data_IF_033832142380
#
_entry.id   IF_033832142380
#
_cell.length_a   1.000
_cell.length_b   1.000
_cell.length_c   1.000
_cell.angle_alpha   90.00
_cell.angle_beta   90.00
_cell.angle_gamma   90.00
#
_symmetry.space_group_name_H-M   'P 1'
#
loop_
_entity.id
_entity.type
_entity.pdbx_description
1 polymer ?
#
# COMPACT_ATOMS: atom_id res chain seq x y z
N UNK A 1 10.87 -12.29 -17.93
CA UNK A 1 9.81 -11.74 -17.08
C UNK A 1 8.28 -12.25 -17.57
N UNK A 2 7.58 -13.08 -17.23
CA UNK A 2 6.47 -13.40 -17.69
C UNK A 2 5.26 -12.32 -16.86
N UNK A 3 4.17 -11.98 -17.47
CA UNK A 3 2.96 -11.55 -16.84
C UNK A 3 1.84 -12.40 -17.16
N UNK A 4 1.32 -12.56 -16.01
CA UNK A 4 -0.27 -13.89 -15.95
C UNK A 4 -1.04 -13.01 -15.09
N UNK A 5 -2.37 -12.61 -15.43
CA UNK A 5 -3.44 -11.88 -14.82
C UNK A 5 -4.11 -13.02 -14.35
N UNK A 6 -5.25 -12.97 -13.66
CA UNK A 6 -6.24 -13.72 -12.95
C UNK A 6 -6.97 -13.20 -12.37
N UNK A 7 -8.37 -13.86 -11.77
CA UNK A 7 -9.34 -13.12 -11.05
C UNK A 7 -9.14 -14.17 -9.23
N UNK A 8 -9.52 -13.59 -8.06
CA UNK A 8 -9.93 -14.48 -7.30
C UNK A 8 -11.54 -13.59 -6.45
N UNK A 9 -11.27 -14.43 -5.82
CA UNK A 9 -12.58 -13.85 -4.79
C UNK A 9 -12.54 -13.61 -3.44
N UNK A 10 -13.17 -12.31 -3.14
CA UNK A 10 -13.67 -12.37 -1.35
C UNK A 10 -14.72 -11.91 -1.28
N UNK A 11 -15.44 -12.62 -0.22
CA UNK A 11 -16.76 -12.63 -0.11
C UNK A 11 -17.79 -12.33 -1.16
N UNK A 12 -17.40 -13.50 -2.19
CA UNK A 12 -18.13 -13.50 -3.42
C UNK A 12 -17.97 -12.42 -4.37
N UNK A 13 -16.90 -11.27 -4.04
CA UNK A 13 -16.72 -10.20 -5.22
C UNK A 13 -15.89 -10.85 -5.82
N UNK A 14 -15.60 -10.48 -6.77
CA UNK A 14 -14.28 -10.52 -8.12
C UNK A 14 -13.47 -9.36 -8.00
N UNK A 15 -12.62 -10.02 -7.59
CA UNK A 15 -11.25 -8.82 -7.98
C UNK A 15 -10.01 -9.43 -8.72
N UNK A 16 -9.34 -8.48 -9.68
CA UNK A 16 -8.45 -8.38 -10.66
C UNK A 16 -7.49 -9.03 -10.01
N UNK A 17 -6.46 -9.44 -10.36
CA UNK A 17 -5.01 -9.62 -10.28
C UNK A 17 -4.16 -10.13 -11.16
N UNK A 18 -2.93 -9.72 -10.55
CA UNK A 18 -1.70 -9.97 -11.64
C UNK A 18 -0.56 -10.29 -10.57
N UNK A 19 0.24 -11.24 -11.87
CA UNK A 19 1.33 -11.62 -11.16
C UNK A 19 2.87 -11.67 -12.19
N UNK A 20 3.67 -11.36 -11.90
CA UNK A 20 5.22 -11.11 -12.88
C UNK A 20 6.42 -12.00 -12.41
N UNK A 21 7.05 -13.21 -12.79
CA UNK A 21 7.65 -14.02 -12.56
C UNK A 21 8.99 -13.67 -13.38
N UNK A 22 10.03 -13.69 -12.68
CA UNK A 22 11.16 -14.17 -13.05
C UNK A 22 11.68 -15.47 -13.42
N UNK A 23 12.48 -15.99 -14.14
CA UNK A 23 13.16 -17.17 -14.43
C UNK A 23 13.45 -17.85 -13.21
N UNK A 24 14.09 -17.36 -12.13
CA UNK A 24 14.69 -17.89 -11.27
C UNK A 24 13.53 -16.91 -9.98
N UNK A 25 13.56 -17.40 -8.79
CA UNK A 25 12.41 -16.88 -7.80
C UNK A 25 13.27 -17.00 -6.42
N UNK A 26 13.69 -16.30 -5.79
CA UNK A 26 13.92 -16.34 -4.59
C UNK A 26 13.14 -15.20 -3.31
N UNK A 27 12.30 -14.81 -3.55
CA UNK A 27 11.57 -14.24 -2.46
C UNK A 27 10.39 -13.80 -3.96
N UNK A 28 9.00 -13.25 -3.14
CA UNK A 28 7.57 -13.09 -3.80
C UNK A 28 7.36 -11.66 -2.63
N UNK A 29 7.09 -10.43 -3.54
CA UNK A 29 6.54 -9.39 -2.77
C UNK A 29 4.95 -9.37 -3.54
N UNK A 30 4.12 -9.44 -1.95
CA UNK A 30 2.71 -9.29 -2.74
C UNK A 30 2.68 -6.77 -2.38
N UNK A 31 1.99 -6.58 -3.64
CA UNK A 31 2.14 -5.53 -3.59
C UNK A 31 0.51 -4.88 -3.24
N UNK A 32 0.20 -4.04 -2.75
CA UNK A 32 -1.18 -3.46 -2.13
C UNK A 32 -0.63 -2.13 -2.36
N UNK A 33 -1.72 -1.54 -3.65
CA UNK A 33 -1.60 -0.11 -4.08
C UNK A 33 -2.48 1.20 -3.31
N UNK A 34 -2.33 2.31 -3.03
CA UNK A 34 -2.81 3.20 -2.39
C UNK A 34 -3.85 3.65 -3.23
N UNK A 35 -5.09 4.43 -2.80
CA UNK A 35 -6.45 5.53 -3.09
C UNK A 35 -6.64 5.72 -4.65
N UNK A 36 -6.81 5.77 -5.08
CA UNK A 36 -7.43 6.37 -6.70
C UNK A 36 -6.66 5.53 -7.60
N UNK A 37 -5.32 4.81 -7.50
CA UNK A 37 -4.25 4.48 -8.65
C UNK A 37 -5.01 3.19 -8.75
N UNK A 38 -4.26 2.16 -9.31
CA UNK A 38 -3.96 1.05 -9.45
C UNK A 38 -2.84 0.27 -9.52
N UNK A 39 -2.87 -1.70 -9.06
CA UNK A 39 -1.85 -2.20 -9.51
C UNK A 39 -0.99 -2.04 -10.59
N UNK A 40 -1.05 -1.72 -12.05
CA UNK A 40 -0.27 -1.68 -13.03
C UNK A 40 0.20 -0.47 -13.15
N UNK A 41 0.56 0.67 -12.17
CA UNK A 41 1.03 2.01 -11.63
C UNK A 41 2.94 0.99 -11.66
N UNK A 42 2.78 0.43 -11.26
CA UNK A 42 3.96 -0.26 -10.35
C UNK A 42 4.75 -0.82 -11.57
N UNK A 43 4.07 -1.31 -12.82
CA UNK A 43 4.75 -1.82 -13.59
C UNK A 43 6.32 -1.12 -14.49
N UNK A 44 5.83 0.48 -13.96
CA UNK A 44 6.99 1.44 -14.64
C UNK A 44 8.35 1.69 -13.58
N UNK A 45 8.33 1.14 -12.42
CA UNK A 45 9.11 1.13 -11.53
C UNK A 45 9.83 0.28 -11.03
N UNK A 46 8.48 -0.29 -9.91
CA UNK A 46 8.93 -1.51 -8.92
C UNK A 46 8.42 -2.63 -9.64
N UNK A 47 7.71 -3.10 -10.10
CA UNK A 47 8.19 -4.46 -10.95
C UNK A 47 9.09 -4.98 -11.84
N UNK A 48 9.02 -4.00 -12.43
CA UNK A 48 10.61 -3.90 -13.30
C UNK A 48 12.28 -4.61 -12.59
N UNK A 49 12.17 -3.71 -11.62
CA UNK A 49 13.19 -3.18 -10.47
C UNK A 49 13.23 -5.09 -9.71
N UNK A 50 12.44 -5.06 -9.12
CA UNK A 50 12.13 -6.22 -8.61
C UNK A 50 12.29 -7.67 -9.25
N UNK A 51 11.65 -8.05 -10.79
CA UNK A 51 12.02 -9.33 -11.21
C UNK A 51 13.45 -8.95 -11.34
N UNK A 52 14.14 -8.26 -12.40
CA UNK A 52 15.66 -7.92 -12.44
C UNK A 52 16.22 -8.81 -11.54
N UNK A 53 15.81 -8.65 -9.94
CA UNK A 53 16.39 -8.87 -9.01
C UNK A 53 16.02 -10.16 -8.88
N UNK A 54 15.19 -11.45 -9.45
CA UNK A 54 14.61 -12.61 -8.83
C UNK A 54 13.56 -12.49 -8.03
N UNK A 55 13.18 -11.35 -7.42
CA UNK A 55 11.86 -11.27 -6.64
C UNK A 55 10.75 -10.98 -7.26
N UNK A 56 9.63 -12.25 -7.47
CA UNK A 56 8.35 -12.04 -8.44
C UNK A 56 7.70 -11.02 -7.69
N UNK A 57 6.86 -10.82 -8.36
CA UNK A 57 5.40 -9.78 -7.66
C UNK A 57 4.53 -10.14 -8.10
N UNK A 58 3.36 -9.88 -7.22
CA UNK A 58 2.00 -10.00 -7.22
C UNK A 58 1.52 -8.96 -6.39
N UNK A 59 0.09 -9.03 -7.21
CA UNK A 59 -0.36 -7.30 -7.25
C UNK A 59 -2.31 -8.21 -7.57
N UNK A 60 -3.00 -6.78 -7.10
CA UNK A 60 -4.79 -6.96 -7.24
C UNK A 60 -4.95 -5.42 -7.31
N UNK A 61 -6.27 -5.50 -7.87
CA UNK A 61 -6.60 -4.21 -8.30
C UNK A 61 -7.70 -4.23 -6.95
N UNK A 62 -7.96 -3.17 -5.94
CA UNK A 62 -8.49 -3.34 -4.72
C UNK A 62 -10.37 -3.07 -5.29
N UNK A 63 -11.13 -3.46 -4.83
CA UNK A 63 -12.23 -3.22 -4.81
C UNK A 63 -12.81 -1.64 -5.43
N UNK A 64 -13.26 -1.30 -6.32
CA UNK A 64 -13.67 -0.15 -7.21
C UNK A 64 -12.55 0.32 -7.78
N UNK A 65 -11.07 -0.03 -7.63
CA UNK A 65 -10.02 0.64 -8.43
C UNK A 65 -9.92 -0.45 -9.66
N UNK A 66 -9.21 0.41 -10.56
CA UNK A 66 -7.91 -0.03 -11.82
C UNK A 66 -9.40 -1.21 -12.80
N UNK A 67 -9.27 -2.38 -12.48
CA UNK A 67 -9.80 -3.68 -13.62
C UNK A 67 -10.88 -4.02 -12.25
N UNK A 68 -11.05 -4.22 -11.11
CA UNK A 68 -11.89 -4.76 -10.09
C UNK A 68 -12.65 -4.21 -10.07
N UNK A 69 -14.12 -4.58 -10.33
CA UNK A 69 -15.45 -4.01 -10.52
C UNK A 69 -15.76 -3.14 -8.97
N UNK A 70 -16.81 -2.38 -9.09
CA UNK A 70 -16.87 -1.74 -7.53
C UNK A 70 -17.06 -0.13 -8.08
N UNK A 71 -17.92 0.30 -6.48
CA UNK A 71 -17.88 1.47 -6.38
C UNK A 71 -17.08 2.54 -6.56
N UNK A 72 -16.18 3.48 -7.30
CA UNK A 72 -14.70 4.43 -7.22
C UNK A 72 -14.75 4.64 -6.01
N UNK A 73 -13.46 4.20 -5.47
CA UNK A 73 -13.29 4.97 -3.58
C UNK A 73 -14.18 4.95 -2.38
N UNK A 74 -14.74 3.50 -2.80
CA UNK A 74 -15.64 2.67 -1.47
C UNK A 74 -14.90 1.39 -1.32
N UNK A 75 -15.32 1.13 -0.12
CA UNK A 75 -15.16 -0.34 -0.18
C UNK A 75 -16.23 -0.94 0.76
N UNK A 76 -16.59 -2.71 0.96
CA UNK A 76 -17.64 -2.96 1.66
C UNK A 76 -17.27 -3.35 2.89
N UNK A 77 -16.32 -2.95 3.24
CA UNK A 77 -16.32 -2.93 5.05
C UNK A 77 -14.30 -3.05 5.07
N UNK A 78 -13.60 -2.92 6.16
CA UNK A 78 -11.78 -2.81 6.55
C UNK A 78 -11.70 -4.54 5.98
N UNK A 79 -12.28 -5.16 7.41
CA UNK A 79 -11.92 -6.70 7.35
C UNK A 79 -12.18 -7.34 5.60
N UNK A 80 -12.46 -6.70 4.12
CA UNK A 80 -12.47 -7.44 3.03
C UNK A 80 -11.41 -7.10 3.03
N UNK A 81 -10.94 -5.52 2.79
CA UNK A 81 -9.61 -5.34 2.65
C UNK A 81 -8.12 -6.35 2.89
N UNK A 82 -8.78 -6.63 4.28
CA UNK A 82 -7.44 -7.75 4.84
C UNK A 82 -7.95 -8.89 4.32
N UNK A 83 -8.99 -9.48 4.74
CA UNK A 83 -9.42 -10.50 3.50
C UNK A 83 -8.70 -11.37 2.07
N UNK A 84 -8.65 -9.62 0.93
CA UNK A 84 -8.47 -9.82 -0.21
C UNK A 84 -6.37 -10.33 0.07
N UNK A 85 -5.55 -9.59 1.29
CA UNK A 85 -4.55 -9.59 1.62
C UNK A 85 -4.25 -11.62 1.93
N UNK A 86 -5.07 -11.78 3.02
CA UNK A 86 -5.14 -13.73 2.81
C UNK A 86 -5.07 -14.61 2.05
N UNK A 87 -6.10 -14.11 1.07
CA UNK A 87 -6.40 -14.80 -0.01
C UNK A 87 -5.28 -14.53 -0.97
N UNK A 88 -4.50 -13.51 -1.08
CA UNK A 88 -3.65 -12.90 -2.04
C UNK A 88 -2.49 -14.15 -1.45
N UNK A 89 -2.15 -13.65 -0.21
CA UNK A 89 -1.39 -14.57 0.46
C UNK A 89 -1.13 -16.08 0.34
N UNK A 90 -2.06 -17.10 0.17
CA UNK A 90 -2.75 -18.00 -0.15
C UNK A 90 -2.45 -18.28 -1.55
N UNK A 91 -2.72 -17.34 -2.29
CA UNK A 91 -2.86 -17.61 -3.82
C UNK A 91 -1.07 -17.41 -4.23
N UNK A 92 -0.13 -16.51 -3.41
CA UNK A 92 1.49 -16.81 -3.74
C UNK A 92 1.91 -18.00 -3.37
N UNK A 93 1.71 -18.10 -1.77
CA UNK A 93 2.23 -19.85 -1.20
C UNK A 93 1.59 -21.01 -2.13
N UNK A 94 0.46 -20.18 -3.29
CA UNK A 94 0.43 -22.04 -4.75
C UNK A 94 1.45 -21.34 -5.72
N UNK A 95 1.67 -20.47 -5.89
CA UNK A 95 1.91 -20.02 -7.42
C UNK A 95 4.08 -20.40 -7.04
N UNK A 96 4.04 -19.99 -5.65
CA UNK A 96 5.75 -20.18 -5.45
C UNK A 96 5.21 -20.57 -3.96
N UNK A 97 5.27 -21.92 -4.10
CA UNK A 97 5.85 -22.67 -2.75
C UNK A 97 7.19 -22.51 -2.79
N UNK A 98 7.28 -22.58 -1.06
CA UNK A 98 8.92 -22.48 -0.09
C UNK A 98 9.14 -21.12 -0.63
N UNK A 99 9.02 -20.18 -1.36
CA UNK A 99 9.27 -19.24 -1.79
C UNK A 99 8.91 -17.85 -0.01
N UNK A 100 10.02 -16.92 0.42
CA UNK A 100 9.41 -16.07 1.26
C UNK A 100 8.82 -15.30 0.78
N UNK A 101 7.75 -14.63 1.39
CA UNK A 101 6.51 -13.73 0.98
C UNK A 101 6.65 -12.15 1.96
N UNK A 102 6.90 -11.55 1.37
CA UNK A 102 7.07 -9.84 1.54
C UNK A 102 5.86 -9.14 1.61
N UNK A 103 5.29 -8.55 1.88
CA UNK A 103 3.88 -7.71 1.85
C UNK A 103 4.30 -5.75 1.73
N UNK A 104 3.77 -5.73 0.63
CA UNK A 104 4.19 -4.49 0.25
C UNK A 104 2.83 -3.43 0.00
N UNK A 105 3.03 -2.36 1.04
CA UNK A 105 1.64 -1.17 1.08
C UNK A 105 2.25 -0.14 0.65
N UNK A 106 1.58 0.82 -0.22
CA UNK A 106 2.06 2.04 -0.78
C UNK A 106 0.61 2.95 -0.17
N UNK A 107 0.96 4.37 0.21
CA UNK A 107 -0.31 5.40 0.87
C UNK A 107 -1.43 4.62 1.60
N UNK A 108 -2.66 4.45 1.38
CA UNK A 108 -3.59 3.65 1.79
C UNK A 108 -3.35 1.54 2.04
N UNK A 109 -2.62 1.73 0.86
CA UNK A 109 -2.24 0.11 0.73
C UNK A 109 -1.00 0.20 1.71
N UNK A 110 -0.42 0.81 2.36
CA UNK A 110 0.39 0.90 3.49
C UNK A 110 -0.56 1.01 4.63
N UNK A 111 -1.12 1.64 5.01
CA UNK A 111 -2.07 1.82 6.43
C UNK A 111 -2.78 0.02 6.40
N UNK A 112 -3.26 -0.23 5.06
CA UNK A 112 -3.96 -2.04 4.87
C UNK A 112 -3.11 -3.06 5.18
N UNK A 113 -1.54 -2.58 5.10
CA UNK A 113 -0.83 -3.66 5.23
C UNK A 113 0.18 -4.13 6.69
N UNK A 114 -0.12 -2.45 7.47
CA UNK A 114 0.15 -2.43 9.05
C UNK A 114 -0.58 -2.90 9.42
N UNK A 115 -2.25 -2.81 9.27
CA UNK A 115 -3.44 -2.95 10.25
C UNK A 115 -3.36 -4.42 9.86
N UNK A 116 -3.29 -5.29 8.38
CA UNK A 116 -2.84 -6.81 7.92
C UNK A 116 -2.12 -7.28 9.34
N UNK A 117 -0.61 -7.02 9.42
CA UNK A 117 0.67 -7.44 10.45
C UNK A 117 -0.02 -7.31 11.70
N UNK A 118 -0.73 -6.34 12.06
CA UNK A 118 -0.92 -6.25 13.69
C UNK A 118 -1.98 -7.04 13.67
N UNK A 119 -3.12 -7.27 12.49
CA UNK A 119 -5.04 -8.02 13.73
C UNK A 119 -5.19 -9.61 13.16
N UNK A 120 -3.92 -9.59 11.99
CA UNK A 120 -4.31 -11.14 11.37
C UNK A 120 -2.74 -12.16 11.93
N UNK A 121 -3.16 -13.43 12.41
CA UNK A 121 -1.94 -14.66 12.31
C UNK A 121 -1.47 -14.68 10.61
N UNK A 122 -0.50 -14.65 10.39
CA UNK A 122 0.39 -14.60 8.58
C UNK A 122 1.53 -14.94 8.49
N UNK A 123 2.19 -15.48 7.61
CA UNK A 123 3.00 -16.22 7.54
C UNK A 123 4.24 -15.80 6.72
N UNK A 124 3.65 -14.16 6.54
CA UNK A 124 4.80 -12.80 5.93
C UNK A 124 6.26 -13.15 6.25
N UNK A 125 7.12 -12.99 5.85
CA UNK A 125 8.75 -12.77 6.11
C UNK A 125 8.64 -11.41 6.61
N UNK A 126 8.27 -10.44 6.29
CA UNK A 126 8.24 -8.77 6.07
C UNK A 126 7.28 -8.09 5.63
N UNK A 127 7.53 -7.10 6.42
CA UNK A 127 6.83 -5.65 5.91
C UNK A 127 7.08 -4.83 4.81
N UNK A 128 6.60 -4.34 4.06
CA UNK A 128 7.59 -3.22 3.73
C UNK A 128 6.65 -1.75 3.21
N UNK A 129 6.52 -0.73 3.79
CA UNK A 129 5.61 0.36 4.03
C UNK A 129 5.71 1.78 3.70
N UNK A 130 5.33 2.17 2.17
CA UNK A 130 5.81 3.14 1.71
C UNK A 130 4.93 4.91 2.05
N UNK A 131 4.93 5.81 2.61
CA UNK A 131 4.62 6.57 2.74
C UNK A 131 2.46 6.13 3.33
N UNK A 132 3.23 5.50 4.29
CA UNK A 132 1.47 4.67 4.71
C UNK A 132 0.75 5.69 5.61
N UNK A 133 -0.68 5.32 4.68
CA UNK A 133 -1.71 6.62 5.68
C UNK A 133 -2.06 6.32 6.79
N UNK A 134 -0.87 6.39 7.71
CA UNK A 134 -1.39 6.26 9.20
C UNK A 134 -1.92 7.52 9.75
N UNK A 135 -1.27 8.78 9.40
CA UNK A 135 -2.33 10.25 9.47
C UNK A 135 -2.21 10.71 8.44
N UNK A 136 -3.13 11.93 7.71
CA UNK A 136 -3.33 13.09 6.85
C UNK A 136 -1.94 13.99 7.34
N UNK A 137 -1.10 14.60 6.22
CA UNK A 137 0.07 15.61 6.70
C UNK A 137 -0.74 16.56 6.83
N UNK A 138 -1.74 17.32 6.47
CA UNK A 138 -2.93 18.02 7.22
C UNK A 138 -3.90 17.98 7.86
N UNK A 139 -4.40 19.14 8.57
CA UNK A 139 -6.02 18.95 9.34
C UNK A 139 -6.79 19.34 8.68
N UNK A 140 -7.91 18.04 8.07
CA UNK A 140 -9.06 18.61 7.23
C UNK A 140 -9.87 19.47 8.39
N UNK A 141 -10.72 20.72 7.68
CA UNK A 141 -11.56 21.46 8.35
C UNK A 141 -12.23 20.65 9.51
N UNK A 142 -12.28 21.37 10.40
CA UNK A 142 -13.45 20.70 11.15
C UNK A 142 -14.83 20.34 10.69
N UNK A 143 -15.72 21.51 9.51
CA UNK A 143 -16.71 21.30 9.86
C UNK A 143 -17.11 19.76 8.62
N UNK A 144 -16.13 20.10 7.22
CA UNK A 144 -15.89 18.82 6.57
C UNK A 144 -16.14 17.36 7.67
N UNK A 145 -15.02 17.47 8.28
CA UNK A 145 -15.32 16.26 9.51
C UNK A 145 -16.63 15.75 10.14
N UNK A 146 -17.17 16.94 10.46
CA UNK A 146 -18.88 16.45 11.19
C UNK A 146 -19.40 16.33 9.60
N UNK A 147 -19.74 16.98 8.61
CA UNK A 147 -20.16 16.66 7.48
C UNK A 147 -19.95 14.92 6.98
N UNK A 148 -18.70 14.54 7.26
CA UNK A 148 -18.45 13.51 7.21
C UNK A 148 -18.73 12.08 7.81
N UNK A 149 -19.32 12.75 8.93
CA UNK A 149 -19.55 11.50 10.02
C UNK A 149 -20.95 11.81 10.52
N UNK A 150 -21.70 12.70 9.61
CA UNK A 150 -23.48 12.81 8.88
C UNK A 150 -23.41 11.88 7.93
N UNK A 151 -22.80 11.78 6.66
CA UNK A 151 -22.73 11.43 5.81
C UNK A 151 -22.82 9.56 6.42
N UNK A 152 -21.77 9.85 6.94
CA UNK A 152 -21.15 8.32 7.50
C UNK A 152 -22.23 7.36 7.64
N UNK A 153 -22.95 7.95 8.38
CA UNK A 153 -24.58 7.44 9.27
C UNK A 153 -25.73 7.25 7.92
N UNK A 154 -25.94 8.49 7.58
CA UNK A 154 -26.88 8.51 6.52
C UNK A 154 -26.57 7.53 5.23
N UNK A 155 -25.23 7.95 4.35
CA UNK A 155 -24.91 7.40 2.85
C UNK A 155 -23.79 6.73 3.12
N UNK A 156 -23.01 6.08 3.98
CA UNK A 156 -21.51 5.92 4.09
C UNK A 156 -20.94 5.61 2.80
N UNK A 157 -21.45 5.45 1.65
CA UNK A 157 -21.24 4.67 0.46
C UNK A 157 -21.13 5.84 -0.44
N UNK A 158 -21.48 7.42 -0.06
CA UNK A 158 -21.85 8.39 -0.95
C UNK A 158 -19.83 8.41 -1.52
N UNK A 159 -19.76 8.44 -2.59
CA UNK A 159 -18.55 9.37 -3.06
C UNK A 159 -18.47 10.39 -3.36
N UNK A 160 -17.27 11.13 -3.07
CA UNK A 160 -16.97 12.44 -3.27
C UNK A 160 -15.56 12.88 -3.68
N UNK A 161 -14.97 13.96 -4.83
CA UNK A 161 -13.49 14.37 -5.02
C UNK A 161 -12.60 13.79 -3.61
N UNK A 162 -11.50 13.44 -3.56
CA UNK A 162 -10.49 13.62 -2.17
C UNK A 162 -9.82 14.35 -2.11
N UNK A 163 -10.04 15.27 -3.11
CA UNK A 163 -8.99 16.80 -3.00
C UNK A 163 -7.34 16.50 -3.16
N UNK A 164 -7.28 15.24 -3.53
CA UNK A 164 -6.00 14.81 -3.37
C UNK A 164 -4.83 15.96 -4.86
N UNK A 165 -4.13 16.76 -3.80
CA UNK A 165 -3.05 17.90 -4.77
C UNK A 165 -2.02 16.88 -5.24
N UNK A 166 -2.25 16.46 -6.75
CA UNK A 166 -1.75 15.66 -8.04
C UNK A 166 -0.28 15.95 -7.91
N UNK A 167 -0.16 17.22 -7.71
CA UNK A 167 1.01 17.99 -7.51
C UNK A 167 1.92 17.61 -6.37
N UNK A 168 1.67 16.91 -5.44
CA UNK A 168 2.21 16.41 -4.11
C UNK A 168 2.98 14.46 -4.19
N UNK A 169 2.41 14.07 -5.08
CA UNK A 169 2.73 12.62 -5.59
C UNK A 169 4.07 12.54 -5.94
N UNK A 170 4.74 13.34 -6.65
CA UNK A 170 5.98 12.94 -7.47
C UNK A 170 6.66 14.64 -7.60
N UNK A 171 7.85 15.20 -7.60
CA UNK A 171 8.70 15.50 -8.16
C UNK A 171 9.02 15.77 -9.27
N UNK A 172 9.07 14.50 -9.61
CA UNK A 172 9.13 14.34 -11.89
C UNK A 172 7.67 14.69 -11.67
N UNK A 173 7.59 15.81 -12.71
CA UNK A 173 6.74 15.94 -13.95
C UNK A 173 5.99 14.86 -14.82
N UNK A 174 6.51 14.48 -15.08
CA UNK A 174 6.16 13.02 -15.84
C UNK A 174 5.26 12.36 -15.33
N UNK A 175 6.13 12.04 -14.11
CA UNK A 175 5.12 11.24 -13.51
C UNK A 175 3.75 11.50 -13.06
N UNK A 176 3.68 12.86 -12.94
CA UNK A 176 2.21 13.67 -12.62
C UNK A 176 1.34 13.71 -13.76
N UNK A 177 1.91 13.80 -15.01
CA UNK A 177 1.52 13.92 -16.06
C UNK A 177 1.14 12.08 -16.46
N UNK A 178 1.72 11.19 -16.31
CA UNK A 178 1.43 10.06 -16.33
C UNK A 178 0.17 9.69 -15.14
N UNK A 179 0.34 10.24 -14.08
CA UNK A 179 -1.13 10.38 -13.39
C UNK A 179 -2.74 10.77 -13.69
N UNK A 180 -2.38 11.87 -14.15
CA UNK A 180 -3.20 12.74 -14.65
C UNK A 180 -4.10 11.89 -16.10
N UNK A 181 -3.34 11.56 -16.92
CA UNK A 181 -4.05 10.63 -18.33
C UNK A 181 -4.17 9.20 -17.99
N UNK A 182 -3.72 9.24 -17.23
CA UNK A 182 -4.04 7.09 -16.62
C UNK A 182 -5.76 7.16 -16.55
N UNK A 183 -6.71 6.27 -17.31
CA UNK A 183 -8.42 6.64 -17.44
C UNK A 183 -8.19 5.28 -16.00
N UNK A 184 -7.81 4.70 -15.60
CA UNK A 184 -8.11 3.91 -14.72
C UNK A 184 -7.75 4.69 -13.10
N UNK A 185 -6.98 5.67 -13.33
CA UNK A 185 -6.97 6.12 -11.90
C UNK A 185 -8.33 7.37 -11.38
N UNK A 186 -8.87 7.70 -10.62
CA UNK A 186 -9.74 8.06 -9.71
C UNK A 186 -9.43 8.58 -8.67
N UNK A 187 -10.28 10.26 -8.45
CA UNK A 187 -10.33 10.89 -8.00
C UNK A 187 -10.94 11.17 -6.35
N UNK A 188 -11.81 9.83 -6.28
CA UNK A 188 -13.09 9.59 -5.43
C UNK A 188 -12.94 8.83 -3.97
N UNK A 189 -13.13 9.09 -3.42
CA UNK A 189 -13.33 8.73 -2.29
C UNK A 189 -14.52 8.78 -1.02
N UNK A 190 -15.45 7.46 -0.83
CA UNK A 190 -16.48 7.53 0.16
C UNK A 190 -16.32 7.88 1.22
N UNK A 191 -17.27 8.83 2.07
CA UNK A 191 -17.02 9.11 3.42
C UNK A 191 -16.77 8.19 4.71
N UNK A 192 -17.41 7.12 4.36
CA UNK A 192 -17.07 5.42 5.27
C UNK A 192 -15.41 5.25 5.30
N UNK A 193 -15.49 5.22 3.77
CA UNK A 193 -13.81 4.98 3.85
C UNK A 193 -12.55 5.69 4.59
N UNK A 194 -12.99 7.15 3.37
CA UNK A 194 -12.09 8.08 4.00
C UNK A 194 -12.09 7.77 6.48
N UNK A 195 -13.03 8.18 6.68
CA UNK A 195 -12.98 7.92 8.44
C UNK A 195 -12.92 6.31 8.74
N UNK A 196 -12.84 5.34 8.16
CA UNK A 196 -12.27 3.67 8.48
C UNK A 196 -10.81 4.33 8.55
N UNK A 197 -10.74 4.46 7.39
CA UNK A 197 -8.56 4.74 6.91
C UNK A 197 -7.87 5.46 8.23
N UNK A 198 -8.66 6.51 8.66
CA UNK A 198 -7.93 7.53 9.19
C UNK A 198 -8.25 6.85 10.74
N UNK A 199 -9.14 6.06 11.13
CA UNK A 199 -9.62 5.31 12.27
C UNK A 199 -8.14 4.36 12.60
N UNK A 200 -8.24 3.53 11.46
CA UNK A 200 -7.35 2.18 11.41
C UNK A 200 -5.67 3.02 11.50
N UNK A 201 -5.37 4.11 10.63
CA UNK A 201 -3.98 4.62 10.61
C UNK A 201 -3.72 5.04 12.13
N UNK A 202 -5.04 5.34 13.38
CA UNK A 202 -4.17 5.95 14.85
C UNK A 202 -4.26 4.51 15.15
N UNK A 203 -5.51 3.82 15.20
CA UNK A 203 -5.46 2.49 15.84
C UNK A 203 -3.80 1.42 15.34
N UNK A 204 -3.51 1.72 14.25
CA UNK A 204 -2.25 0.91 14.10
C UNK A 204 -1.09 1.81 15.02
N UNK A 205 -0.62 3.02 14.97
CA UNK A 205 0.11 3.73 16.17
C UNK A 205 -0.26 3.69 17.27
N UNK A 206 -1.40 3.31 18.02
CA UNK A 206 -1.55 2.59 19.09
C UNK A 206 -1.07 1.62 19.64
N UNK A 207 -1.25 0.96 18.37
CA UNK A 207 -0.61 -1.04 18.46
C UNK A 207 0.63 -1.42 17.97
N UNK A 208 1.40 -0.22 17.68
CA UNK A 208 2.67 -0.11 17.12
C UNK A 208 3.63 -0.93 18.16
N UNK A 209 3.54 -0.97 19.52
CA UNK A 209 4.50 -2.17 19.92
C UNK A 209 4.09 -3.54 19.75
N UNK A 210 2.99 -3.96 19.36
CA UNK A 210 2.44 -5.60 18.91
C UNK A 210 3.08 -5.69 17.76
N UNK A 211 3.80 -5.07 16.77
CA UNK A 211 4.51 -5.25 15.76
C UNK A 211 5.46 -6.08 15.94
N UNK A 212 5.54 -7.63 15.65
CA UNK A 212 6.34 -8.74 15.17
C UNK A 212 7.27 -9.26 14.07
N UNK A 213 6.69 -8.36 12.95
CA UNK A 213 7.27 -8.65 11.86
C UNK A 213 8.12 -7.70 11.54
N UNK A 214 9.36 -8.00 10.60
CA UNK A 214 10.23 -7.21 10.74
C UNK A 214 9.82 -6.31 9.62
N UNK A 215 9.69 -5.42 9.47
CA UNK A 215 9.49 -3.98 8.99
C UNK A 215 10.32 -3.01 8.84
N UNK A 216 9.95 -2.57 7.14
CA UNK A 216 10.79 -1.62 6.17
C UNK A 216 9.70 -0.52 5.73
N UNK A 217 9.83 0.52 6.98
CA UNK A 217 9.41 1.87 6.88
C UNK A 217 9.78 2.69 5.95
N UNK A 218 9.42 3.61 5.05
CA UNK A 218 9.80 5.12 4.21
C UNK A 218 9.13 5.46 4.04
N UNK A 219 9.27 7.05 4.37
CA UNK A 219 8.70 8.04 4.16
C UNK A 219 9.14 9.26 3.36
N UNK A 220 8.74 10.11 2.73
CA UNK A 220 9.00 11.37 2.24
C UNK A 220 8.95 12.52 2.92
N UNK A 221 10.24 13.41 3.00
CA UNK A 221 10.10 14.38 4.30
C UNK A 221 9.03 15.49 4.05
N UNK A 222 8.88 15.76 2.53
CA UNK A 222 7.98 16.48 1.92
C UNK A 222 6.89 15.76 1.47
N UNK A 223 6.43 14.97 2.04
CA UNK A 223 5.04 14.41 1.96
C UNK A 223 3.92 15.77 2.38
N UNK A 224 3.01 16.11 1.58
CA UNK A 224 2.24 16.75 1.90
C UNK A 224 1.07 15.68 1.93
N UNK A 225 0.38 14.79 1.04
CA UNK A 225 -0.53 13.78 1.48
C UNK A 225 -0.70 13.24 2.88
N UNK A 226 0.33 12.08 3.16
CA UNK A 226 0.32 11.37 4.44
C UNK A 226 1.42 12.01 5.13
N UNK A 227 1.50 11.74 6.41
CA UNK A 227 2.28 12.30 7.69
C UNK A 227 3.38 11.45 7.96
N UNK A 228 4.81 11.70 7.52
CA UNK A 228 5.70 11.45 7.92
C UNK A 228 6.32 11.51 9.16
N UNK A 229 5.63 12.38 10.30
CA UNK A 229 5.63 12.43 11.41
C UNK A 229 4.83 11.57 12.55
N UNK A 230 3.39 10.97 11.42
CA UNK A 230 2.98 10.06 11.92
C UNK A 230 3.97 8.18 11.93
N UNK A 231 5.01 8.36 10.75
CA UNK A 231 5.47 7.10 10.25
C UNK A 231 6.91 6.92 11.44
N UNK A 232 7.42 8.30 12.10
CA UNK A 232 8.38 8.19 12.62
C UNK A 232 7.57 8.14 14.19
N UNK A 233 6.59 8.81 14.67
CA UNK A 233 5.82 8.38 15.72
C UNK A 233 5.28 6.50 15.79
N UNK A 234 5.25 6.19 14.93
CA UNK A 234 4.83 4.24 14.59
C UNK A 234 5.87 4.21 14.92
N UNK A 235 7.14 4.30 14.06
CA UNK A 235 8.64 3.37 14.64
C UNK A 235 9.15 3.98 15.80
N UNK A 236 8.54 5.10 16.23
CA UNK A 236 9.34 4.74 17.77
C UNK A 236 8.44 4.17 19.29
N UNK A 237 7.20 4.20 18.24
CA UNK A 237 6.48 2.60 19.58
C UNK A 237 6.88 1.51 19.08
N UNK A 238 7.51 1.15 18.03
CA UNK A 238 7.28 -0.32 17.57
C UNK A 238 8.53 -0.71 18.15
N UNK A 239 8.72 -1.91 18.05
CA UNK A 239 9.98 -2.89 18.97
C UNK A 239 10.82 -2.47 17.58
N UNK A 240 12.39 -2.90 18.30
CA UNK A 240 13.83 -3.15 17.12
C UNK A 240 12.98 -3.76 15.52
N UNK A 241 11.82 -4.24 15.58
CA UNK A 241 11.45 -4.69 14.37
C UNK A 241 11.33 -3.80 13.64
N UNK A 242 11.30 -2.61 13.82
CA UNK A 242 11.35 -1.37 12.71
C UNK A 242 12.03 -0.64 11.98
N UNK A 243 12.40 -1.25 11.29
CA UNK A 243 13.40 0.46 10.59
C UNK A 243 12.98 1.35 9.54
N UNK A 244 13.21 2.21 10.09
CA UNK A 244 12.77 3.71 9.60
C UNK A 244 13.75 4.48 8.36
N UNK A 245 13.40 4.62 7.08
CA UNK A 245 13.81 5.31 6.69
C UNK A 245 13.27 6.98 5.95
N UNK A 246 13.79 7.76 5.93
CA UNK A 246 13.28 9.23 5.61
C UNK A 246 13.98 9.72 4.78
N UNK A 247 13.13 9.80 3.46
CA UNK A 247 13.73 10.64 2.29
C UNK A 247 13.58 12.10 2.43
N UNK A 248 15.13 12.53 2.81
CA UNK A 248 15.04 13.77 2.37
C UNK A 248 14.22 15.12 1.20
N UNK A 249 13.35 15.52 1.42
CA UNK A 249 12.33 16.16 0.71
C UNK A 249 12.14 15.40 -0.52
N UNK A 250 11.73 14.13 -0.04
CA UNK A 250 10.68 13.47 -0.82
C UNK A 250 9.47 13.70 -1.03
N UNK A 251 9.12 13.43 -2.31
CA UNK A 251 6.88 13.59 -1.91
C UNK A 251 6.33 12.23 -1.65
N UNK A 252 5.50 12.03 -1.92
CA UNK A 252 4.56 10.98 -1.99
C UNK A 252 4.65 9.59 -2.19
N UNK A 253 5.06 9.64 -3.27
CA UNK A 253 5.13 8.26 -4.57
C UNK A 253 7.24 8.10 -4.85
N UNK A 254 7.26 7.73 -3.72
CA UNK A 254 9.24 7.61 -4.03
C UNK A 254 9.00 6.56 -4.72
N UNK A 255 8.11 5.57 -4.93
CA UNK A 255 8.72 4.89 -6.25
C UNK A 255 8.86 5.16 -7.73
N UNK A 256 8.27 6.79 -7.48
CA UNK A 256 7.90 7.76 -8.92
C UNK A 256 8.73 8.65 -8.49
N UNK A 257 9.24 8.81 -7.50
CA UNK A 257 10.02 10.02 -7.00
C UNK A 257 11.72 10.24 -7.64
N UNK A 258 12.30 11.51 -7.53
CA UNK A 258 13.80 11.39 -7.59
C UNK A 258 14.77 10.44 -7.44
N UNK A 259 14.47 9.86 -6.41
CA UNK A 259 15.00 9.35 -5.40
C UNK A 259 14.72 7.65 -5.71
N UNK A 260 14.10 7.06 -6.82
CA UNK A 260 13.35 5.96 -6.82
C UNK A 260 14.39 5.05 -7.04
N UNK A 261 15.77 5.25 -7.44
CA UNK A 261 16.59 4.12 -7.44
C UNK A 261 17.34 3.70 -6.08
N UNK A 262 17.18 4.84 -5.27
CA UNK A 262 18.13 4.37 -3.93
C UNK A 262 16.69 3.64 -2.64
N UNK A 263 15.46 4.07 -3.35
CA UNK A 263 14.42 3.59 -2.17
C UNK A 263 14.58 2.05 -2.81
N UNK A 264 14.26 1.46 -4.39
CA UNK A 264 14.08 0.25 -4.59
C UNK A 264 15.55 -0.29 -4.51
N UNK A 265 16.45 -0.01 -4.20
CA UNK A 265 18.08 -0.61 -4.09
C UNK A 265 17.93 -0.58 -2.83
N UNK A 266 17.34 0.06 -1.52
CA UNK A 266 17.17 -0.54 0.30
C UNK A 266 15.82 -0.77 0.16
N UNK A 267 15.04 -1.14 -0.92
CA UNK A 267 13.81 -2.66 -0.34
C UNK A 267 14.74 -3.80 -0.53
N UNK A 268 15.30 -3.84 -2.14
CA UNK A 268 15.97 -5.22 -2.34
C UNK A 268 17.19 -5.56 -1.57
N UNK A 269 17.76 -4.67 -0.47
CA UNK A 269 19.10 -5.29 0.19
C UNK A 269 18.64 -5.57 1.55
N UNK A 270 17.11 -4.90 1.89
CA UNK A 270 16.45 -5.41 3.17
C UNK A 270 15.91 -6.90 2.93
N UNK A 271 15.15 -7.15 1.70
CA UNK A 271 14.42 -8.28 1.51
C UNK A 271 15.76 -9.29 1.25
N UNK A 272 16.89 -9.02 1.04
CA UNK A 272 17.69 -10.19 0.76
C UNK A 272 18.60 -10.32 2.68
N UNK A 273 18.02 -9.49 3.22
CA UNK A 273 18.80 -9.35 4.92
C UNK A 273 17.58 -10.35 5.15
N UNK A 274 16.69 -10.11 4.96
CA UNK A 274 15.91 -10.64 6.28
C UNK A 274 15.58 -12.65 5.16
N UNK A 275 15.97 -12.12 3.99
CA UNK A 275 15.96 -13.96 4.04
C UNK A 275 17.37 -14.64 4.32
N UNK A 276 18.60 -13.95 4.55
CA UNK A 276 19.64 -14.62 4.96
C UNK A 276 19.53 -14.60 6.29
N UNK A 277 18.91 -14.02 7.40
CA UNK A 277 18.59 -14.58 8.65
C UNK A 277 17.75 -15.33 9.10
N UNK A 278 17.45 -16.23 8.08
CA UNK A 278 16.60 -17.32 8.23
C UNK A 278 17.07 -18.79 7.98
N UNK A 279 18.39 -18.18 7.69
CA UNK A 279 19.05 -19.67 7.59
C UNK A 279 19.96 -19.81 8.92
#
# INVERSE_FOLDING_TARGET
MSLNEFEFQVAGIKLHGQYYSPQLVKAVVLLVHGLGEHSKRYERTVVPFLTKNSIAVISFDQFGHGNTKGKRGHHPGYSFLLDAIDQMISKAGKLFPEQPIFLYGHSMGGNIAINYCLQRNNSIKGLIATSPLLRLAFKPPPWKMTLAGILDKIMPSITLPSDLDVNAISRDKSEIVAYELDPLVHDRVSTGYSLEIMKQGEWAIEHAPEMKIPMLLMHGTNDRLTSHLASEEFASKASDTVEIVLFKGGFHELHHDLEKEKMLEKIRRWIESQIQNSK
#
